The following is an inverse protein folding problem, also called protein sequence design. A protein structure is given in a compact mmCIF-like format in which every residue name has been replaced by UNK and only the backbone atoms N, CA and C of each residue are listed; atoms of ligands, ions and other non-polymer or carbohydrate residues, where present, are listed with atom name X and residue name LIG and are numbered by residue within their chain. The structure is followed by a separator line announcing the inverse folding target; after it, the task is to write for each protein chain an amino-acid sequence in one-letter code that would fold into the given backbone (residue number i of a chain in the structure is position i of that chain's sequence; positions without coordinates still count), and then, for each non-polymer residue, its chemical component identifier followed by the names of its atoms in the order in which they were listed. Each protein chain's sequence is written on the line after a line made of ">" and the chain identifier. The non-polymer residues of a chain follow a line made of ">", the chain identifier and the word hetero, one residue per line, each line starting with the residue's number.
data_IF_759616676539
#
_entry.id   IF_759616676539
#
_cell.length_a   1.000
_cell.length_b   1.000
_cell.length_c   1.000
_cell.angle_alpha   90.00
_cell.angle_beta   90.00
_cell.angle_gamma   90.00
#
_symmetry.space_group_name_H-M   'P 1'
#
loop_
_entity.id
_entity.type
_entity.pdbx_description
1 polymer ?
#
# COMPACT_ATOMS: atom_id res chain seq x y z
N UNK A 1 23.12 9.02 1.86
CA UNK A 1 22.36 8.27 2.64
C UNK A 1 21.14 9.13 3.02
N UNK A 2 20.29 9.48 2.60
CA UNK A 2 19.11 11.02 3.08
C UNK A 2 18.26 11.41 2.06
N UNK A 3 17.59 10.69 1.62
CA UNK A 3 16.48 10.24 1.17
C UNK A 3 15.05 9.24 1.44
N UNK A 4 15.37 7.97 1.81
CA UNK A 4 14.56 6.91 1.89
C UNK A 4 13.71 6.66 2.64
N UNK A 5 14.04 7.79 3.71
CA UNK A 5 13.09 7.59 5.01
C UNK A 5 11.84 8.16 5.64
N UNK A 6 11.13 8.34 4.58
CA UNK A 6 9.80 9.23 4.70
C UNK A 6 8.96 8.47 3.60
N UNK A 7 9.07 6.93 3.66
CA UNK A 7 7.86 5.99 3.62
C UNK A 7 8.06 4.80 4.44
N UNK A 8 7.29 5.68 5.98
CA UNK A 8 7.39 4.36 6.96
C UNK A 8 6.23 4.17 6.35
N UNK A 9 5.94 2.66 7.00
CA UNK A 9 4.23 1.62 6.86
C UNK A 9 3.25 1.94 5.81
N UNK A 10 3.41 2.05 4.06
CA UNK A 10 3.25 1.85 3.46
C UNK A 10 2.35 0.78 3.50
N UNK A 11 1.80 0.23 4.13
CA UNK A 11 0.91 -1.74 3.75
C UNK A 11 0.30 -1.47 2.38
N UNK A 12 1.38 -1.55 0.92
CA UNK A 12 1.05 -1.52 -0.08
C UNK A 12 0.52 -3.06 -0.40
N UNK A 13 -0.68 -3.25 -0.76
CA UNK A 13 -1.05 -4.51 -1.07
C UNK A 13 -0.69 -4.62 -2.78
N UNK A 14 -0.72 -5.17 -3.46
CA UNK A 14 -0.63 -5.13 -5.34
C UNK A 14 -1.14 -3.90 -5.66
N UNK A 15 0.00 -3.22 -6.34
CA UNK A 15 -0.18 -1.78 -6.80
C UNK A 15 0.64 -0.98 -7.26
N UNK A 16 0.47 0.19 -7.53
CA UNK A 16 1.99 1.40 -7.15
C UNK A 16 2.43 1.35 -5.80
N UNK A 17 3.15 2.22 -5.70
CA UNK A 17 4.40 2.53 -4.34
C UNK A 17 3.19 2.70 -3.20
N UNK A 18 2.19 3.78 -3.84
CA UNK A 18 1.81 4.10 -2.78
C UNK A 18 -0.36 3.58 -2.66
N UNK A 19 -0.72 3.61 -4.40
CA UNK A 19 -1.61 3.24 -4.39
C UNK A 19 -2.04 1.89 -4.11
N UNK A 20 -3.33 1.75 -3.56
CA UNK A 20 -3.92 -0.07 -3.31
C UNK A 20 -5.19 -0.25 -4.25
N UNK A 21 -5.21 -1.14 -4.83
CA UNK A 21 -6.27 -1.34 -6.36
C UNK A 21 -7.40 -2.55 -5.64
N UNK A 22 -6.90 -3.19 -4.82
CA UNK A 22 -7.73 -4.26 -3.68
C UNK A 22 -8.69 -3.08 -2.81
N UNK A 23 -9.91 -2.91 -3.72
CA UNK A 23 -11.15 -2.63 -3.61
C UNK A 23 -12.67 -3.08 -2.83
N UNK A 24 -12.17 -3.90 -3.97
CA UNK A 24 -13.70 -5.17 -4.19
C UNK A 24 -13.48 -6.33 -3.39
N UNK A 25 -14.43 -7.31 -3.37
CA UNK A 25 -14.03 -8.66 -3.11
C UNK A 25 -14.10 -8.99 -4.68
N UNK A 26 -14.80 -9.02 -5.40
CA UNK A 26 -14.64 -9.55 -6.90
C UNK A 26 -12.88 -9.10 -7.69
N UNK A 27 -12.23 -8.02 -7.13
CA UNK A 27 -11.13 -8.06 -7.30
C UNK A 27 -10.31 -9.28 -6.84
N UNK A 28 -10.45 -9.34 -5.48
CA UNK A 28 -9.63 -10.66 -4.48
C UNK A 28 -9.74 -12.21 -5.80
N UNK A 29 -10.84 -11.93 -6.58
CA UNK A 29 -10.94 -13.40 -6.92
C UNK A 29 -10.96 -13.40 -8.74
N UNK A 30 -10.99 -12.24 -9.16
CA UNK A 30 -10.39 -11.92 -10.28
C UNK A 30 -10.83 -10.50 -10.97
N UNK A 31 -9.07 -10.20 -10.57
CA UNK A 31 -8.46 -9.00 -10.22
C UNK A 31 -8.01 -8.18 -11.44
N UNK A 32 -9.02 -8.51 -12.86
CA UNK A 32 -8.91 -8.33 -14.59
C UNK A 32 -10.14 -7.28 -14.60
N UNK A 33 -10.03 -5.89 -13.26
CA UNK A 33 -11.44 -5.54 -13.25
C UNK A 33 -11.61 -4.77 -14.30
N UNK A 34 -10.66 -4.18 -15.25
CA UNK A 34 -11.04 -2.95 -16.05
C UNK A 34 -12.07 -2.58 -16.78
N UNK A 35 -12.79 -4.17 -17.61
CA UNK A 35 -13.45 -4.21 -18.69
C UNK A 35 -14.37 -4.87 -18.02
N UNK A 36 -14.36 -5.12 -16.45
CA UNK A 36 -15.91 -5.78 -16.00
C UNK A 36 -17.27 -4.94 -15.48
N UNK A 37 -18.12 -5.19 -16.42
CA UNK A 37 -19.15 -4.32 -16.12
C UNK A 37 -19.74 -4.80 -14.63
N UNK A 38 -19.68 -4.26 -13.60
CA UNK A 38 -20.44 -4.28 -12.12
C UNK A 38 -20.48 -3.14 -11.45
N UNK A 39 -21.06 -3.43 -10.27
CA UNK A 39 -20.85 -2.14 -9.23
C UNK A 39 -19.56 -1.31 -8.56
N UNK A 40 -18.82 -2.40 -8.77
CA UNK A 40 -17.48 -2.01 -8.31
C UNK A 40 -16.31 -1.18 -9.25
N UNK A 41 -17.12 -1.20 -10.58
CA UNK A 41 -17.19 0.28 -11.49
C UNK A 41 -16.47 1.11 -11.42
N UNK A 42 -17.24 1.74 -10.23
CA UNK A 42 -17.33 3.33 -9.43
C UNK A 42 -15.67 3.48 -9.07
N UNK A 43 -14.86 2.49 -8.90
CA UNK A 43 -13.56 2.19 -8.67
C UNK A 43 -13.28 1.85 -9.83
N UNK A 44 -13.06 1.15 -10.78
CA UNK A 44 -11.88 0.63 -11.47
C UNK A 44 -12.35 1.09 -13.07
N UNK A 45 -13.76 1.59 -13.32
CA UNK A 45 -14.10 2.25 -14.71
C UNK A 45 -15.57 2.58 -14.57
N UNK A 46 -15.89 3.78 -14.50
CA UNK A 46 -16.82 4.14 -14.15
C UNK A 46 -17.81 4.47 -15.23
N UNK A 47 -17.00 4.27 -16.37
CA UNK A 47 -18.02 3.89 -17.89
C UNK A 47 -18.60 2.84 -17.93
N UNK A 48 -17.96 1.82 -17.44
CA UNK A 48 -18.29 0.19 -17.92
C UNK A 48 -19.55 0.25 -16.62
N UNK A 49 -19.01 0.46 -15.12
CA UNK A 49 -20.79 0.79 -14.41
C UNK A 49 -21.78 1.56 -15.15
N UNK A 50 -21.89 2.00 -15.94
CA UNK A 50 -23.00 2.65 -16.72
C UNK A 50 -24.07 1.81 -17.58
N UNK A 51 -23.16 0.09 -18.10
CA UNK A 51 -23.82 -0.78 -18.31
C UNK A 51 -23.94 -1.37 -18.00
N UNK A 52 -24.58 -1.88 -16.61
CA UNK A 52 -24.91 -2.23 -15.64
C UNK A 52 -26.37 -2.13 -15.45
N UNK A 53 -26.77 -3.38 -14.63
CA UNK A 53 -28.91 -2.80 -14.94
C UNK A 53 -29.06 -1.43 -14.10
N UNK A 54 -30.31 -1.56 -14.82
CA UNK A 54 -31.12 -0.24 -14.18
C UNK A 54 -31.49 -0.21 -12.63
N UNK A 55 -31.78 1.10 -12.08
CA UNK A 55 -32.04 1.51 -10.84
C UNK A 55 -31.03 1.48 -9.93
N UNK A 56 -31.22 1.35 -8.51
CA UNK A 56 -30.17 2.09 -7.78
C UNK A 56 -29.59 0.69 -6.97
N UNK A 57 -28.16 0.50 -7.01
CA UNK A 57 -27.75 -0.67 -6.61
C UNK A 57 -26.09 -0.18 -5.34
N UNK A 58 -26.08 -1.16 -4.10
CA UNK A 58 -25.39 -0.72 -3.30
C UNK A 58 -24.09 -2.38 -3.46
N UNK A 59 -22.78 -1.68 -2.99
CA UNK A 59 -22.08 -2.78 -2.64
C UNK A 59 -21.00 -2.96 -1.29
N UNK A 60 -21.02 -3.24 -0.72
CA UNK A 60 -20.71 -3.63 0.93
C UNK A 60 -19.52 -4.55 0.46
N UNK A 61 -17.86 -4.35 1.01
CA UNK A 61 -17.04 -5.19 1.05
C UNK A 61 -16.10 -4.91 2.83
N UNK A 62 -15.92 -6.36 2.98
CA UNK A 62 -14.89 -6.15 4.01
C UNK A 62 -14.17 -7.26 3.85
N UNK A 63 -12.98 -6.68 4.15
CA UNK A 63 -11.43 -7.45 4.18
C UNK A 63 -10.61 -7.22 5.15
N UNK A 64 -10.03 -8.90 5.65
CA UNK A 64 -8.81 -8.93 6.37
C UNK A 64 -7.64 -9.33 5.97
N UNK A 65 -6.78 -8.43 6.43
CA UNK A 65 -5.54 -8.69 5.60
C UNK A 65 -4.10 -8.90 6.92
N UNK A 66 -3.37 -9.99 6.28
CA UNK A 66 -2.27 -10.38 7.29
C UNK A 66 -1.34 -10.09 6.42
N UNK A 67 -0.18 -9.54 7.12
CA UNK A 67 1.02 -9.22 6.43
C UNK A 67 2.51 -8.99 7.55
N UNK A 68 3.09 -9.69 6.78
CA UNK A 68 5.21 -10.22 7.18
C UNK A 68 5.99 -9.32 6.77
N UNK A 69 6.56 -8.34 7.32
CA UNK A 69 7.86 -7.79 6.51
C UNK A 69 9.04 -7.94 7.58
N UNK A 70 9.78 -8.92 7.03
CA UNK A 70 11.37 -9.10 7.56
C UNK A 70 12.05 -8.67 6.46
N UNK A 71 13.15 -7.82 7.33
CA UNK A 71 14.74 -7.34 7.33
C UNK A 71 15.68 -8.26 7.94
N UNK A 72 16.61 -8.97 6.98
CA UNK A 72 17.69 -9.29 7.60
C UNK A 72 18.99 -8.80 7.23
N UNK A 73 19.30 -7.90 8.19
CA UNK A 73 20.65 -6.70 8.04
C UNK A 73 21.71 -7.65 8.61
N UNK A 74 22.87 -7.35 8.06
CA UNK A 74 24.39 -7.17 8.48
C UNK A 74 24.97 -5.90 8.13
N UNK A 75 25.22 -5.03 9.20
CA UNK A 75 26.20 -3.92 8.59
C UNK A 75 27.67 -4.11 9.32
N UNK A 76 28.42 -5.03 8.43
CA UNK A 76 29.48 -5.05 8.44
C UNK A 76 29.91 -5.69 10.35
N UNK A 77 29.22 -6.97 10.43
CA UNK A 77 28.79 -7.41 11.80
C UNK A 77 28.36 -7.05 12.77
N UNK A 78 27.83 -5.39 12.76
CA UNK A 78 28.28 -4.72 14.20
C UNK A 78 27.54 -5.43 15.12
N UNK A 79 26.05 -6.04 14.32
CA UNK A 79 25.26 -6.91 15.66
C UNK A 79 26.02 -7.86 16.47
N UNK A 80 26.86 -8.05 16.22
CA UNK A 80 28.38 -9.12 17.03
C UNK A 80 28.41 -8.17 18.36
N UNK A 81 29.03 -6.94 17.83
CA UNK A 81 29.02 -6.17 19.16
C UNK A 81 28.25 -5.43 20.07
N UNK A 82 26.76 -6.10 19.90
CA UNK A 82 25.70 -5.70 21.08
C UNK A 82 25.90 -6.46 21.94
N UNK A 83 26.29 -5.99 23.02
CA UNK A 83 26.64 -6.79 24.34
C UNK A 83 25.60 -7.41 24.97
N UNK A 84 24.03 -6.56 24.95
CA UNK A 84 22.96 -7.39 25.62
C UNK A 84 22.43 -8.38 24.66
N UNK A 85 22.18 -8.10 23.16
CA UNK A 85 21.49 -9.00 22.48
C UNK A 85 22.62 -9.12 21.03
N UNK A 86 23.95 -10.42 21.34
CA UNK A 86 25.23 -10.00 20.36
C UNK A 86 24.32 -11.04 19.13
N UNK A 87 24.50 -10.99 17.92
CA UNK A 87 24.04 -12.07 17.16
C UNK A 87 25.61 -12.90 16.77
N UNK A 88 25.06 -14.36 16.63
CA UNK A 88 26.44 -15.08 16.08
C UNK A 88 27.08 -15.20 15.00
N UNK A 89 26.44 -14.94 13.87
CA UNK A 89 26.81 -14.36 12.27
C UNK A 89 27.12 -13.38 11.92
N UNK A 90 26.38 -11.89 13.04
CA UNK A 90 26.72 -11.08 12.19
C UNK A 90 25.22 -10.16 11.63
N UNK A 91 24.34 -11.34 11.11
CA UNK A 91 23.14 -10.93 10.82
C UNK A 91 22.10 -11.07 11.69
N UNK A 92 20.79 -10.11 11.66
CA UNK A 92 19.80 -10.14 12.56
C UNK A 92 18.66 -9.84 11.75
N UNK A 93 17.55 -10.60 11.82
CA UNK A 93 15.93 -10.23 11.54
C UNK A 93 15.23 -9.39 12.16
N UNK A 94 14.88 -8.39 11.33
CA UNK A 94 13.61 -7.62 12.02
C UNK A 94 12.27 -7.88 11.60
N UNK A 95 11.55 -8.18 12.43
CA UNK A 95 10.24 -8.40 11.48
C UNK A 95 8.87 -7.42 11.97
N UNK A 96 8.52 -6.69 11.13
CA UNK A 96 7.45 -6.06 10.91
C UNK A 96 5.80 -6.79 10.67
N UNK A 97 4.98 -6.41 11.51
CA UNK A 97 3.72 -6.94 11.67
C UNK A 97 2.87 -6.12 11.02
N UNK A 98 2.11 -6.62 10.23
CA UNK A 98 1.03 -5.77 9.79
C UNK A 98 -0.35 -6.37 10.01
N UNK A 99 -1.45 -6.31 10.62
CA UNK A 99 -3.00 -6.82 10.72
C UNK A 99 -3.67 -5.70 10.58
N UNK A 100 -4.22 -5.59 9.79
CA UNK A 100 -5.84 -5.43 9.32
C UNK A 100 -6.86 -5.80 9.50
N UNK A 101 -7.75 -6.07 10.47
CA UNK A 101 -8.83 -6.56 10.84
C UNK A 101 -10.19 -5.80 9.98
N UNK A 102 -10.22 -4.82 9.23
CA UNK A 102 -11.40 -4.50 8.66
C UNK A 102 -10.73 -3.93 7.68
N UNK A 103 -10.69 -3.77 6.96
CA UNK A 103 -10.68 -2.74 5.47
C UNK A 103 -12.24 -2.46 4.28
N UNK A 104 -12.85 -1.71 4.86
CA UNK A 104 -13.89 -1.50 3.86
C UNK A 104 -13.54 -0.62 2.87
N UNK A 105 -15.18 -0.95 1.85
CA UNK A 105 -15.06 -0.51 1.03
C UNK A 105 -16.63 -0.29 0.71
N UNK A 106 -16.99 0.89 -0.05
CA UNK A 106 -18.57 1.31 -0.50
C UNK A 106 -18.81 1.71 -1.66
N UNK A 107 -19.49 1.17 -2.31
CA UNK A 107 -19.45 1.22 -3.75
C UNK A 107 -21.46 2.00 -3.82
N UNK A 108 -21.92 2.94 -4.52
CA UNK A 108 -23.51 2.99 -4.89
C UNK A 108 -23.32 3.58 -6.01
N UNK A 109 -24.21 3.03 -6.84
CA UNK A 109 -24.89 3.40 -8.96
C UNK A 109 -26.15 3.43 -8.29
N UNK A 110 -26.98 4.17 -9.40
CA UNK A 110 -27.59 5.04 -9.94
C UNK A 110 -28.11 4.67 -11.54
N UNK A 111 -28.34 3.54 -12.05
CA UNK A 111 -28.21 4.13 -13.98
C UNK A 111 -29.89 4.13 -14.35
N UNK A 112 -30.02 5.07 -14.97
CA UNK A 112 -31.19 5.55 -16.00
C UNK A 112 -31.41 6.41 -17.13
N UNK A 113 -31.70 5.06 -17.93
CA UNK A 113 -31.44 5.51 -19.19
C UNK A 113 -30.06 5.00 -19.69
N UNK A 114 -29.42 6.42 -19.98
CA UNK A 114 -28.60 6.92 -21.16
C UNK A 114 -27.21 7.13 -19.38
N UNK A 115 -27.88 7.70 -18.46
CA UNK A 115 -26.91 8.65 -17.45
C UNK A 115 -26.88 7.14 -16.12
N UNK A 116 -25.60 7.64 -15.62
CA UNK A 116 -24.84 6.58 -14.27
C UNK A 116 -24.24 7.49 -13.11
N UNK A 117 -25.27 7.49 -12.60
CA UNK A 117 -24.04 8.28 -11.40
C UNK A 117 -23.71 7.36 -9.86
N UNK A 118 -22.41 8.01 -9.21
CA UNK A 118 -21.72 7.07 -9.29
C UNK A 118 -20.77 7.43 -7.77
N UNK A 119 -20.99 6.77 -6.67
CA UNK A 119 -20.20 7.23 -5.17
C UNK A 119 -19.53 5.83 -4.84
N UNK A 120 -18.37 6.54 -4.77
CA UNK A 120 -17.59 5.16 -3.66
C UNK A 120 -16.60 6.04 -2.64
N UNK A 121 -16.58 4.84 -1.96
CA UNK A 121 -15.03 5.01 -0.57
C UNK A 121 -14.72 3.88 -0.51
N UNK A 122 -13.15 4.21 -0.17
CA UNK A 122 -12.78 2.74 0.16
C UNK A 122 -10.71 3.17 0.72
N UNK A 123 -10.41 2.71 1.05
CA UNK A 123 -8.91 2.94 1.41
C UNK A 123 -7.64 2.39 -0.05
N UNK A 124 -7.62 3.54 -0.57
CA UNK A 124 -6.94 3.61 -1.64
C UNK A 124 -5.20 3.27 -1.97
N UNK A 125 -4.85 3.59 -0.31
CA UNK A 125 -3.30 3.54 -0.43
C UNK A 125 -2.99 3.54 1.14
N UNK A 126 -1.92 2.69 1.83
CA UNK A 126 -1.83 2.14 3.49
C UNK A 126 -3.02 1.04 3.59
N UNK A 127 -3.03 1.25 4.55
CA UNK A 127 -3.95 -0.01 4.97
C UNK A 127 -4.25 -0.34 6.78
N UNK A 128 -3.28 -0.09 7.64
CA UNK A 128 -3.21 -0.35 8.46
C UNK A 128 -1.70 -0.08 9.61
N UNK A 129 -1.63 -0.67 10.54
CA UNK A 129 -0.16 -0.19 11.42
C UNK A 129 0.35 -1.25 10.88
N UNK A 130 2.32 -1.35 10.72
CA UNK A 130 3.55 -2.02 11.03
C UNK A 130 3.89 -1.99 12.34
N UNK A 131 4.00 -3.06 12.88
CA UNK A 131 4.57 -3.10 14.44
C UNK A 131 6.09 -3.66 14.15
N UNK A 132 7.23 -3.03 14.50
CA UNK A 132 8.16 -3.58 14.83
C UNK A 132 8.93 -3.26 15.85
N UNK A 133 8.33 -4.48 16.40
CA UNK A 133 8.31 -4.40 18.07
C UNK A 133 10.09 -4.39 18.68
N UNK A 134 11.07 -4.98 18.11
CA UNK A 134 12.34 -4.85 18.27
C UNK A 134 13.42 -3.99 17.17
N UNK A 135 12.24 -2.94 16.59
CA UNK A 135 12.71 -2.19 16.30
C UNK A 135 13.69 -2.10 14.67
N UNK A 136 14.21 -1.98 14.01
CA UNK A 136 15.14 -1.76 12.78
C UNK A 136 16.53 -1.59 12.57
N UNK A 137 17.11 -2.79 11.76
CA UNK A 137 18.56 -2.69 11.27
C UNK A 137 18.89 -1.69 11.47
N UNK A 138 18.94 -0.54 10.51
CA UNK A 138 19.37 0.95 10.62
C UNK A 138 19.36 1.50 12.21
N UNK A 139 18.59 1.47 12.91
CA UNK A 139 18.71 2.01 14.21
C UNK A 139 19.51 1.98 14.97
N UNK A 140 20.17 0.46 15.09
CA UNK A 140 20.95 -0.71 15.62
C UNK A 140 22.25 -0.07 15.32
N UNK A 141 22.39 -0.05 13.73
CA UNK A 141 23.66 0.26 13.03
C UNK A 141 23.99 2.29 13.23
N UNK A 142 22.94 2.78 13.46
CA UNK A 142 22.94 4.14 14.00
C UNK A 142 23.61 4.25 15.17
N UNK A 143 22.74 3.42 16.25
CA UNK A 143 23.75 3.80 17.39
C UNK A 143 24.96 2.59 17.57
N UNK A 144 25.11 2.24 16.74
CA UNK A 144 26.38 0.73 17.11
C UNK A 144 27.70 1.87 16.31
N UNK A 145 27.53 2.55 15.63
CA UNK A 145 28.46 3.36 14.17
C UNK A 145 28.61 4.57 15.63
N UNK A 146 27.34 5.35 16.21
CA UNK A 146 28.02 6.69 17.04
C UNK A 146 28.54 6.07 18.25
N UNK A 147 28.71 4.44 18.64
CA UNK A 147 29.49 4.20 19.52
C UNK A 147 31.29 3.76 18.97
N UNK A 148 30.82 3.63 18.10
CA UNK A 148 32.03 3.43 17.59
C UNK A 148 33.28 4.72 17.35
N UNK A 149 32.29 5.61 16.35
CA UNK A 149 32.81 6.90 16.61
C UNK A 149 33.21 7.59 17.52
N UNK A 150 32.40 7.30 19.17
CA UNK A 150 32.93 8.01 20.18
C UNK A 150 34.12 7.72 21.03
N UNK A 151 34.15 6.14 20.77
CA UNK A 151 35.23 5.54 21.62
C UNK A 151 36.12 4.91 20.66
N UNK A 152 36.24 5.09 19.35
CA UNK A 152 37.30 4.54 18.45
C UNK A 152 37.86 3.36 18.65
N UNK A 153 39.14 3.11 18.51
CA UNK A 153 39.95 1.73 19.07
C UNK A 153 39.59 1.30 20.46
N UNK A 154 38.72 1.91 21.29
CA UNK A 154 38.25 1.43 22.51
C UNK A 154 36.74 0.82 22.78
N UNK A 155 36.27 1.04 21.39
CA UNK A 155 34.88 0.55 21.57
C UNK A 155 35.11 -1.14 21.69
N UNK A 156 34.23 -1.44 22.29
CA UNK A 156 33.90 -2.82 23.36
C UNK A 156 32.65 -3.17 22.57
N UNK A 157 31.72 -2.60 22.55
CA UNK A 157 30.20 -3.13 22.09
C UNK A 157 29.21 -1.96 22.74
N UNK A 158 27.69 -2.37 22.11
CA UNK A 158 26.69 -1.21 22.57
C UNK A 158 25.50 -2.35 23.23
N UNK A 159 24.20 -1.29 23.35
CA UNK A 159 23.59 -1.81 23.77
C UNK A 159 22.22 -0.86 23.57
N UNK A 160 21.09 -1.09 23.34
CA UNK A 160 19.86 -0.38 23.04
C UNK A 160 18.85 -0.80 23.43
N UNK A 161 17.79 -0.25 23.80
CA UNK A 161 15.68 -0.83 23.37
C UNK A 161 15.69 -0.22 22.28
N UNK A 162 14.85 -0.68 21.29
CA UNK A 162 14.17 -0.15 20.06
C UNK A 162 12.87 -0.52 19.51
N UNK A 163 12.27 0.16 18.93
CA UNK A 163 10.49 -0.20 18.67
C UNK A 163 10.32 1.09 17.93
N UNK A 164 9.07 0.44 16.51
CA UNK A 164 8.63 1.48 16.07
C UNK A 164 7.51 1.24 14.98
N UNK A 165 6.82 1.91 15.32
CA UNK A 165 5.64 1.36 14.46
C UNK A 165 4.91 2.70 13.96
N UNK A 166 4.35 2.16 12.59
CA UNK A 166 4.06 2.91 11.51
C UNK A 166 2.46 3.06 11.29
N UNK A 167 1.57 3.85 11.02
CA UNK A 167 -0.06 3.63 10.67
C UNK A 167 -0.11 4.41 9.62
N UNK A 168 -0.55 4.19 8.37
CA UNK A 168 -0.96 4.62 7.36
C UNK A 168 -2.10 4.64 6.65
N UNK A 169 -3.35 5.95 6.26
CA UNK A 169 -4.79 5.40 5.52
C UNK A 169 -4.68 6.42 4.78
N UNK A 170 -4.73 6.17 3.45
CA UNK A 170 -5.45 7.44 2.56
C UNK A 170 -6.57 6.71 1.93
N UNK A 171 -7.48 7.34 2.46
CA UNK A 171 -9.25 7.77 2.46
C UNK A 171 -9.36 7.93 1.16
N UNK A 172 -9.89 7.52 0.33
CA UNK A 172 -10.64 7.91 -1.67
C UNK A 172 -11.96 8.09 -1.07
N UNK A 173 -12.42 8.89 -1.77
CA UNK A 173 -13.77 9.22 -1.60
C UNK A 173 -14.49 9.77 -3.51
N UNK A 174 -15.36 9.02 -4.08
CA UNK A 174 -15.17 8.45 -5.77
C UNK A 174 -16.75 9.58 -5.55
N UNK A 175 -16.42 10.52 -6.89
CA UNK A 175 -17.96 10.68 -7.24
C UNK A 175 -17.58 10.58 -9.03
N UNK A 176 -18.67 9.96 -9.38
CA UNK A 176 -18.79 9.98 -11.12
C UNK A 176 -20.09 9.83 -11.72
N UNK A 177 -20.28 10.76 -12.64
CA UNK A 177 -21.11 10.48 -13.72
C UNK A 177 -20.49 9.48 -15.14
N UNK A 178 -21.05 8.96 -15.52
CA UNK A 178 -21.14 8.44 -16.53
C UNK A 178 -22.28 8.08 -17.83
N UNK A 179 -21.91 8.20 -18.88
CA UNK A 179 -23.16 8.15 -20.24
C UNK A 179 -22.90 7.46 -21.43
N UNK A 180 -23.54 6.66 -21.58
CA UNK A 180 -24.02 5.83 -22.41
C UNK A 180 -24.16 6.58 -23.98
N UNK A 181 -22.90 6.94 -24.64
CA UNK A 181 -23.54 7.84 -26.10
C UNK A 181 -23.87 7.30 -27.45
N UNK A 182 -23.84 5.58 -27.03
CA UNK A 182 -24.27 4.91 -27.94
C UNK A 182 -24.71 3.91 -26.88
N UNK A 183 -25.22 2.25 -27.82
CA UNK A 183 -25.46 0.89 -26.98
C UNK A 183 -24.21 0.32 -26.86
N UNK A 184 -23.31 0.68 -27.32
CA UNK A 184 -21.99 0.29 -27.14
C UNK A 184 -20.70 1.11 -26.86
N UNK A 185 -21.15 2.40 -26.69
CA UNK A 185 -20.12 3.08 -25.83
C UNK A 185 -20.55 4.28 -25.01
N UNK A 186 -20.06 4.06 -23.78
CA UNK A 186 -19.92 4.95 -22.49
C UNK A 186 -18.80 5.86 -22.12
N UNK A 187 -19.00 6.75 -21.78
CA UNK A 187 -17.87 7.57 -21.17
C UNK A 187 -18.10 8.13 -19.60
N UNK A 188 -16.84 7.86 -18.93
CA UNK A 188 -17.25 8.47 -17.86
C UNK A 188 -16.32 9.88 -17.53
N UNK A 189 -16.70 10.76 -16.22
CA UNK A 189 -16.23 12.02 -15.62
C UNK A 189 -16.21 11.54 -13.97
N UNK A 190 -15.40 11.61 -13.40
CA UNK A 190 -15.00 11.97 -11.67
C UNK A 190 -14.25 12.66 -11.19
N UNK A 191 -14.70 13.17 -9.80
CA UNK A 191 -13.53 13.23 -8.86
C UNK A 191 -13.51 12.06 -7.47
N UNK A 192 -12.02 11.88 -7.45
CA UNK A 192 -11.79 11.35 -6.22
C UNK A 192 -10.82 12.78 -4.96
N UNK A 193 -11.65 12.62 -4.31
CA UNK A 193 -11.22 13.46 -3.10
C UNK A 193 -10.03 12.52 -2.31
N UNK A 194 -8.83 12.38 -1.43
CA UNK A 194 -8.00 11.81 -0.93
C UNK A 194 -7.61 12.48 0.45
N UNK A 195 -8.19 11.86 1.48
CA UNK A 195 -7.75 12.08 3.04
C UNK A 195 -6.47 11.44 3.18
N UNK A 196 -6.06 11.85 3.65
CA UNK A 196 -4.70 11.33 4.17
C UNK A 196 -3.96 11.28 6.28
N UNK A 197 -4.08 10.18 6.53
CA UNK A 197 -3.55 10.21 7.62
C UNK A 197 -2.84 9.23 8.21
N UNK A 198 -1.47 9.62 8.99
CA UNK A 198 -0.42 8.55 9.52
C UNK A 198 0.14 8.84 10.46
N UNK A 199 0.56 8.06 11.74
CA UNK A 199 1.00 7.83 12.77
C UNK A 199 1.81 7.21 13.15
N UNK A 200 3.31 7.89 13.27
CA UNK A 200 4.56 6.89 13.66
C UNK A 200 4.73 7.29 15.33
N UNK A 201 4.85 6.21 15.74
CA UNK A 201 5.48 6.10 17.16
C UNK A 201 6.91 5.42 16.49
N UNK A 202 8.08 5.48 18.11
CA UNK A 202 8.61 5.15 18.11
C UNK A 202 9.68 5.65 19.18
N UNK A 203 10.62 4.64 19.69
CA UNK A 203 12.17 5.14 20.43
C UNK A 203 13.06 3.97 20.23
N UNK A 204 14.20 4.68 20.70
CA UNK A 204 15.32 4.32 21.11
C UNK A 204 16.11 4.87 22.48
N UNK A 205 15.66 3.74 23.08
CA UNK A 205 16.40 3.98 25.03
C UNK A 205 17.43 2.88 25.34
N UNK A 206 17.80 3.57 26.62
CA UNK A 206 19.12 2.29 27.44
C UNK A 206 19.68 2.47 26.60
N UNK A 207 20.45 3.47 25.82
CA UNK A 207 21.55 3.35 24.86
C UNK A 207 22.88 3.28 25.84
N UNK A 208 23.74 2.37 25.99
CA UNK A 208 25.08 2.10 26.37
C UNK A 208 25.94 1.73 25.38
N UNK A 209 26.84 2.32 25.60
CA UNK A 209 28.84 1.48 25.25
C UNK A 209 29.42 1.22 26.07
N UNK A 210 29.80 0.34 25.54
CA UNK A 210 30.80 -0.35 26.62
C UNK A 210 32.12 -0.06 25.71
N UNK A 211 33.50 -0.32 26.58
CA UNK A 211 35.05 -0.29 25.83
C UNK A 211 35.28 -1.68 26.44
N UNK A 212 36.62 -1.80 25.61
CA UNK A 212 37.60 -3.65 25.07
C UNK A 212 37.86 -3.41 27.05
N UNK A 213 37.95 -2.81 27.81
CA UNK A 213 37.84 -3.35 29.29
C UNK A 213 36.65 -3.78 29.67
N UNK A 214 35.55 -3.49 29.20
CA UNK A 214 34.40 -3.90 29.68
C UNK A 214 33.68 -3.22 30.76
N UNK A 215 34.38 -1.34 30.32
CA UNK A 215 33.19 -0.59 31.41
C UNK A 215 31.92 0.02 30.02
N UNK A 216 30.89 0.20 31.24
CA UNK A 216 29.56 0.54 30.36
C UNK A 216 29.89 1.75 31.20
N UNK A 217 29.37 2.39 29.61
CA UNK A 217 29.15 3.49 29.74
C UNK A 217 27.58 3.95 29.07
N UNK A 218 26.85 4.71 30.31
CA UNK A 218 25.24 4.99 29.89
C UNK A 218 25.10 6.10 29.37
N UNK A 219 24.64 6.05 28.04
CA UNK A 219 24.64 7.48 27.32
C UNK A 219 23.00 8.43 27.63
N UNK A 220 22.51 7.85 28.51
CA UNK A 220 21.11 8.16 28.62
C UNK A 220 21.05 10.00 29.08
N UNK A 221 22.16 10.27 29.16
CA UNK A 221 22.64 11.34 29.65
C UNK A 221 23.25 12.26 28.73
N UNK A 222 23.65 11.95 27.64
CA UNK A 222 24.12 12.09 26.11
C UNK A 222 22.67 12.94 25.23
N UNK A 223 22.86 14.22 25.24
CA UNK A 223 21.55 14.60 24.55
C UNK A 223 21.36 14.36 22.89
N UNK A 224 22.66 13.69 22.41
CA UNK A 224 22.34 13.06 20.91
C UNK A 224 21.77 12.00 21.01
N UNK A 225 22.21 10.78 22.20
CA UNK A 225 21.63 9.62 22.23
C UNK A 225 20.68 9.90 23.82
N UNK A 226 20.32 10.38 24.45
CA UNK A 226 19.22 9.97 25.35
C UNK A 226 18.36 9.58 24.23
N UNK A 227 17.43 8.97 25.83
CA UNK A 227 16.05 8.37 25.10
C UNK A 227 15.07 9.04 23.85
N UNK A 228 15.16 8.42 22.71
CA UNK A 228 14.81 9.22 21.51
C UNK A 228 13.18 9.26 21.50
N UNK A 229 12.17 9.52 21.68
CA UNK A 229 10.81 9.68 21.13
C UNK A 229 10.35 9.95 20.36
N UNK A 230 10.01 9.69 19.46
CA UNK A 230 9.13 9.79 18.40
C UNK A 230 7.46 9.92 18.30
N UNK A 231 6.86 10.70 18.66
CA UNK A 231 5.25 10.87 18.63
C UNK A 231 4.66 11.58 17.31
N UNK A 232 4.26 11.22 16.33
CA UNK A 232 4.06 12.07 14.80
C UNK A 232 2.94 11.85 14.61
N UNK A 233 1.98 13.02 14.25
CA UNK A 233 0.83 12.88 13.14
C UNK A 233 0.61 13.50 11.70
N UNK A 234 0.46 12.87 10.98
CA UNK A 234 0.65 13.67 9.69
C UNK A 234 -0.88 13.72 9.02
N UNK A 235 -1.21 14.55 8.30
CA UNK A 235 -2.57 14.68 7.59
C UNK A 235 -2.72 15.29 6.46
N UNK A 236 -3.15 15.28 5.57
CA UNK A 236 -3.56 16.05 4.23
C UNK A 236 -4.25 15.35 3.43
N UNK A 237 -4.73 16.00 2.51
CA UNK A 237 -5.82 16.66 1.43
C UNK A 237 -5.44 16.81 -0.23
N UNK A 238 -6.29 15.75 -1.01
CA UNK A 238 -6.12 15.97 -2.74
C UNK A 238 -6.75 16.15 -3.28
N UNK A 239 -7.53 16.02 -4.59
CA UNK A 239 -7.90 15.74 -5.45
C UNK A 239 -7.67 15.34 -7.05
N UNK A 240 -7.93 13.81 -7.59
CA UNK A 240 -8.21 13.37 -8.36
C UNK A 240 -9.06 13.47 -9.40
N UNK A 241 -8.91 14.07 -10.40
CA UNK A 241 -9.94 13.81 -11.55
C UNK A 241 -9.60 12.21 -12.11
N UNK A 242 -10.96 11.94 -12.95
CA UNK A 242 -10.61 10.39 -13.36
C UNK A 242 -11.84 10.60 -14.68
N UNK A 243 -11.40 9.92 -15.64
CA UNK A 243 -11.97 9.92 -16.91
C UNK A 243 -11.76 8.54 -17.60
N UNK A 244 -13.06 8.35 -17.85
CA UNK A 244 -12.93 6.55 -18.52
C UNK A 244 -13.92 6.86 -19.96
N UNK A 245 -13.56 5.37 -20.61
CA UNK A 245 -14.25 5.26 -21.38
C UNK A 245 -14.22 4.20 -21.73
N UNK A 246 -15.64 3.06 -22.14
CA UNK A 246 -16.00 1.66 -22.23
C UNK A 246 -16.80 0.97 -23.65
N UNK A 247 -15.92 0.11 -24.08
CA UNK A 247 -16.98 0.33 -25.50
C UNK A 247 -17.24 -1.58 -25.87
N UNK A 248 -18.41 -2.25 -25.62
CA UNK A 248 -18.85 -3.51 -26.33
C UNK A 248 -18.84 -3.59 -27.70
N UNK A 249 -17.51 -3.65 -28.06
CA UNK A 249 -16.72 -4.34 -29.43
C UNK A 249 -17.59 -5.02 -30.17
N UNK A 250 -18.01 -6.16 -29.46
CA UNK A 250 -18.70 -7.08 -29.73
C UNK A 250 -19.54 -7.86 -28.40
N UNK A 251 -20.59 -8.60 -28.74
CA UNK A 251 -21.19 -9.40 -27.62
C UNK A 251 -20.52 -9.86 -26.85
N UNK A 252 -19.36 -10.60 -27.15
CA UNK A 252 -18.28 -11.16 -26.31
C UNK A 252 -17.44 -10.59 -26.13
N UNK A 253 -16.79 -9.31 -26.20
CA UNK A 253 -15.73 -8.52 -26.49
C UNK A 253 -16.46 -7.36 -25.82
N UNK A 254 -15.57 -6.63 -24.15
CA UNK A 254 -15.55 -5.53 -24.43
C UNK A 254 -14.29 -4.75 -24.10
N UNK A 255 -14.06 -3.68 -24.52
CA UNK A 255 -12.78 -2.89 -24.29
C UNK A 255 -12.85 -1.91 -23.26
N UNK A 256 -11.82 -2.00 -22.49
CA UNK A 256 -12.23 -0.17 -21.42
C UNK A 256 -10.91 0.15 -21.09
N UNK A 257 -10.93 1.94 -20.61
CA UNK A 257 -9.40 2.43 -20.48
C UNK A 257 -10.00 2.92 -19.42
N UNK A 258 -9.20 3.31 -18.42
CA UNK A 258 -9.41 4.61 -17.44
C UNK A 258 -8.26 5.11 -17.48
N UNK A 259 -8.34 6.55 -17.08
CA UNK A 259 -7.15 7.39 -16.54
C UNK A 259 -7.29 8.43 -15.24
N UNK A 260 -6.76 8.17 -14.47
CA UNK A 260 -6.60 8.77 -13.03
C UNK A 260 -5.75 9.62 -12.47
N UNK A 261 -5.80 10.92 -13.00
CA UNK A 261 -4.62 11.96 -12.57
C UNK A 261 -3.96 12.33 -11.50
N UNK A 262 -2.77 12.29 -11.61
CA UNK A 262 -2.33 12.63 -10.07
C UNK A 262 -2.55 13.41 -9.15
N UNK A 263 -2.50 12.89 -7.90
CA UNK A 263 -2.72 13.56 -6.69
C UNK A 263 -2.16 14.24 -6.25
N UNK A 264 -1.93 15.79 -6.75
CA UNK A 264 -0.71 16.84 -5.46
C UNK A 264 -1.28 16.29 -4.20
N UNK A 265 -0.46 16.30 -3.27
CA UNK A 265 -0.73 15.37 -1.77
C UNK A 265 0.44 16.15 -0.72
N UNK A 266 0.45 16.89 -0.05
CA UNK A 266 1.03 16.96 1.50
C UNK A 266 0.94 16.98 2.37
N UNK A 267 1.29 16.36 3.23
CA UNK A 267 1.32 16.06 4.59
C UNK A 267 1.61 16.98 5.44
N UNK A 268 1.00 17.76 6.88
CA UNK A 268 1.53 18.63 8.02
C UNK A 268 1.43 17.76 8.93
N UNK A 269 2.84 17.81 9.48
CA UNK A 269 3.05 16.83 10.76
C UNK A 269 2.27 17.97 11.76
N UNK A 270 1.78 17.17 12.94
CA UNK A 270 1.50 17.67 14.33
C UNK A 270 2.58 16.26 15.30
N UNK A 271 3.36 17.13 16.21
CA UNK A 271 4.27 16.10 16.83
C UNK A 271 3.89 16.01 18.33
N UNK A 272 4.19 15.25 19.12
CA UNK A 272 4.67 14.49 20.16
C UNK A 272 5.43 14.37 21.19
N UNK A 273 6.79 14.80 19.97
CA UNK A 273 8.16 13.96 20.15
C UNK A 273 8.50 15.07 21.38
N UNK A 274 10.23 13.75 21.65
CA UNK A 274 10.47 14.29 23.07
C UNK A 274 11.66 15.55 22.56
N UNK A 275 12.24 15.89 23.07
CA UNK A 275 13.18 17.27 23.41
C UNK A 275 14.30 17.29 22.26
N UNK A 276 14.47 15.35 22.60
CA UNK A 276 15.92 14.94 22.27
C UNK A 276 15.94 14.62 20.99
N UNK A 277 14.55 13.81 20.36
CA UNK A 277 14.35 13.69 18.96
C UNK A 277 14.43 14.78 18.02
N UNK A 278 13.81 16.14 18.76
CA UNK A 278 12.98 17.13 18.08
C UNK A 278 14.67 17.76 17.27
N UNK A 279 15.89 17.60 18.58
CA UNK A 279 17.17 17.95 18.72
C UNK A 279 17.75 17.43 17.47
N UNK A 280 17.86 15.93 17.32
CA UNK A 280 18.13 15.28 16.08
C UNK A 280 17.49 15.09 14.82
N UNK A 281 16.47 15.61 14.70
CA UNK A 281 15.28 16.10 13.40
C UNK A 281 15.85 17.26 13.23
N UNK A 282 16.09 18.19 14.06
CA UNK A 282 16.60 19.72 13.41
C UNK A 282 17.95 19.49 12.49
N UNK A 283 19.17 18.79 13.48
CA UNK A 283 20.03 18.66 12.85
C UNK A 283 20.48 17.72 11.62
N UNK A 284 19.08 16.93 11.13
CA UNK A 284 19.45 15.63 10.48
C UNK A 284 17.72 15.88 9.32
N UNK A 285 18.50 15.91 7.53
CA UNK A 285 17.19 16.03 7.22
C UNK A 285 16.49 15.22 7.01
N UNK A 286 16.57 13.71 6.93
CA UNK A 286 15.95 12.70 7.23
C UNK A 286 14.72 12.56 8.17
N UNK A 287 15.08 13.11 9.27
CA UNK A 287 14.07 13.20 10.76
C UNK A 287 12.89 14.69 10.39
N UNK A 288 13.57 15.38 9.56
CA UNK A 288 13.23 17.25 9.95
C UNK A 288 11.64 17.01 9.29
N UNK A 289 10.67 16.05 8.38
CA UNK A 289 9.49 15.26 8.17
C UNK A 289 8.84 15.69 9.29
N UNK A 290 9.20 14.83 10.37
CA UNK A 290 8.62 15.09 11.88
C UNK A 290 8.98 15.85 12.53
N UNK A 291 9.30 16.91 12.59
CA UNK A 291 9.00 18.02 13.24
C UNK A 291 7.54 18.76 13.24
N UNK A 292 7.20 19.33 14.29
CA UNK A 292 5.76 20.31 14.04
C UNK A 292 5.84 21.34 12.66
N UNK A 293 4.72 21.56 12.44
CA UNK A 293 4.09 22.08 11.04
C UNK A 293 4.93 21.64 10.06
N UNK A 294 5.74 20.64 10.30
CA UNK A 294 6.64 20.24 8.87
C UNK A 294 5.97 19.64 7.91
N UNK A 295 6.05 19.96 6.22
CA UNK A 295 5.06 19.57 5.46
C UNK A 295 6.13 18.58 4.32
N UNK A 296 5.60 17.44 4.16
CA UNK A 296 6.12 16.42 3.26
C UNK A 296 5.25 15.50 2.17
N UNK A 297 5.67 16.00 1.27
CA UNK A 297 4.95 15.38 -0.34
C UNK A 297 5.07 13.93 -0.28
N UNK A 298 3.34 13.60 -0.52
CA UNK A 298 3.17 12.04 -0.69
C UNK A 298 1.79 11.85 -1.53
N UNK A 299 2.33 12.38 -3.01
CA UNK A 299 1.46 12.42 -4.21
C UNK A 299 1.34 11.11 -4.44
N UNK A 300 -0.38 10.88 -4.65
CA UNK A 300 -0.21 9.50 -5.84
C UNK A 300 -0.40 9.53 -6.79
N UNK A 301 0.42 8.39 -7.39
CA UNK A 301 0.47 8.70 -8.77
C UNK A 301 -0.73 9.00 -9.98
N UNK A 302 -0.71 9.26 -11.18
CA UNK A 302 -1.45 9.18 -11.80
C UNK A 302 -1.51 7.33 -12.40
N UNK A 303 -2.44 7.32 -12.79
CA UNK A 303 -2.58 5.55 -12.93
C UNK A 303 -3.45 5.35 -14.77
N UNK A 304 -3.23 4.68 -15.12
CA UNK A 304 -3.70 4.21 -16.48
C UNK A 304 -4.07 2.45 -16.75
N UNK A 305 -5.44 2.05 -16.84
CA UNK A 305 -5.60 0.91 -16.61
C UNK A 305 -6.16 0.78 -17.80
N UNK A 306 -5.77 -0.42 -18.67
CA UNK A 306 -6.75 -0.56 -20.00
C UNK A 306 -7.31 -2.30 -19.52
N UNK A 307 -8.05 -2.47 -20.04
CA UNK A 307 -9.08 -3.70 -19.99
C UNK A 307 -9.63 -4.68 -21.11
N UNK A 308 -10.02 -6.04 -20.85
CA UNK A 308 -10.33 -5.97 -22.18
C UNK A 308 -11.39 -7.61 -21.52
N UNK A 309 -12.39 -8.02 -22.16
CA UNK A 309 -13.32 -9.25 -21.12
C UNK A 309 -13.63 -9.82 -22.17
N UNK A 310 -13.43 -10.99 -22.02
CA UNK A 310 -14.35 -12.18 -23.24
C UNK A 310 -15.20 -12.97 -22.48
N UNK A 311 -16.23 -12.94 -23.40
CA UNK A 311 -17.47 -13.42 -23.15
C UNK A 311 -17.69 -14.88 -23.91
N UNK A 312 -16.53 -15.50 -24.13
CA UNK A 312 -16.96 -16.71 -25.29
C UNK A 312 -18.59 -17.43 -25.13
N UNK A 313 -18.93 -17.44 -23.60
CA UNK A 313 -20.52 -18.12 -23.97
C UNK A 313 -21.08 -17.03 -22.42
N UNK A 314 -22.73 -18.01 -22.33
CA UNK A 314 -23.25 -17.15 -20.95
C UNK A 314 -22.57 -17.27 -20.01
N UNK A 315 -21.57 -17.80 -19.71
CA UNK A 315 -21.23 -18.28 -18.09
C UNK A 315 -19.98 -18.58 -18.18
N UNK A 316 -19.42 -17.90 -18.99
CA UNK A 316 -17.92 -17.91 -18.96
C UNK A 316 -17.22 -16.13 -19.08
N UNK A 317 -16.44 -15.58 -18.48
CA UNK A 317 -15.84 -14.62 -18.47
C UNK A 317 -14.33 -14.65 -18.29
N UNK A 318 -13.84 -14.16 -19.41
CA UNK A 318 -11.72 -13.84 -19.30
C UNK A 318 -12.07 -12.88 -19.54
N UNK A 319 -10.83 -11.94 -18.64
CA UNK A 319 -10.48 -10.88 -18.63
C UNK A 319 -8.83 -10.81 -18.34
N UNK A 320 -8.44 -9.70 -18.77
CA UNK A 320 -6.98 -9.29 -19.22
C UNK A 320 -6.91 -7.50 -18.88
N UNK A 321 -5.48 -7.31 -18.00
CA UNK A 321 -5.92 -6.13 -17.68
C UNK A 321 -4.26 -5.39 -17.34
N UNK A 322 -3.81 -4.30 -17.63
CA UNK A 322 -2.86 -3.69 -17.45
C UNK A 322 -3.17 -2.22 -16.90
N UNK A 323 -2.55 -2.48 -15.93
CA UNK A 323 -1.69 -1.15 -15.03
C UNK A 323 -0.79 -0.31 -15.06
N UNK A 324 -0.86 1.01 -15.29
CA UNK A 324 0.81 1.51 -15.30
C UNK A 324 0.28 2.84 -14.26
N UNK A 325 1.61 2.50 -13.21
CA UNK A 325 1.38 3.88 -12.34
C UNK A 325 2.68 4.55 -12.66
N UNK A 326 2.03 6.09 -12.67
CA UNK A 326 3.04 7.21 -13.48
C UNK A 326 3.87 7.35 -12.09
N UNK A 327 4.23 6.84 -11.20
CA UNK A 327 5.51 6.91 -10.05
C UNK A 327 6.30 8.08 -10.09
N UNK A 328 7.40 7.99 -10.85
CA UNK A 328 8.31 8.65 -11.81
C UNK A 328 7.72 10.08 -11.44
N UNK A 329 6.61 10.23 -11.93
CA UNK A 329 6.22 11.92 -12.08
C UNK A 329 5.17 12.44 -10.37
N UNK A 330 5.74 11.89 -9.38
CA UNK A 330 5.33 12.18 -8.11
C UNK A 330 6.60 12.96 -7.82
N UNK A 331 6.22 13.84 -6.41
CA UNK A 331 7.34 14.63 -6.46
C UNK A 331 8.54 13.88 -4.87
N UNK A 332 7.66 12.92 -4.36
CA UNK A 332 9.01 12.92 -3.27
C UNK A 332 9.65 11.43 -3.55
N UNK A 333 9.55 10.95 -5.11
CA UNK A 333 10.69 10.14 -5.15
C UNK A 333 11.91 10.48 -5.99
N UNK A 334 13.05 10.00 -5.71
CA UNK A 334 14.20 10.49 -6.85
C UNK A 334 14.02 10.04 -7.94
N UNK A 335 13.56 10.38 -9.14
CA UNK A 335 13.46 10.64 -10.40
C UNK A 335 14.27 9.84 -11.12
N UNK A 336 15.60 10.01 -10.93
CA UNK A 336 16.69 9.37 -11.60
C UNK A 336 17.08 7.84 -10.98
N UNK A 337 16.12 7.46 -10.08
CA UNK A 337 16.27 6.13 -9.73
C UNK A 337 15.06 5.43 -9.28
N UNK A 338 14.58 5.69 -9.92
CA UNK A 338 12.81 5.37 -9.93
C UNK A 338 12.31 5.22 -10.63
N UNK A 339 11.43 3.90 -11.74
CA UNK A 339 10.62 3.35 -12.65
C UNK A 339 9.02 3.28 -12.53
N UNK A 340 8.71 3.63 -13.39
CA UNK A 340 6.90 3.10 -12.94
C UNK A 340 7.11 1.93 -12.94
N UNK A 341 5.78 1.49 -12.03
CA UNK A 341 5.58 0.27 -11.62
C UNK A 341 4.13 0.03 -12.36
N UNK A 342 4.17 -1.41 -12.78
CA UNK A 342 3.28 -1.78 -13.97
C UNK A 342 2.72 -2.80 -13.20
N UNK A 343 1.54 -3.33 -13.76
CA UNK A 343 0.72 -4.53 -13.04
C UNK A 343 -0.29 -5.10 -14.12
N UNK A 344 -0.09 -6.67 -14.70
CA UNK A 344 -0.66 -7.55 -15.56
C UNK A 344 -1.39 -8.07 -14.55
N UNK A 345 -3.07 -8.69 -15.39
CA UNK A 345 -3.92 -8.87 -14.59
C UNK A 345 -4.70 -9.67 -15.50
N UNK A 346 -5.05 -11.05 -14.91
CA UNK A 346 -6.11 -12.17 -15.79
C UNK A 346 -6.87 -12.79 -14.57
N UNK A 347 -8.06 -12.96 -15.17
CA UNK A 347 -9.02 -13.26 -14.31
C UNK A 347 -9.94 -14.48 -15.36
N UNK A 348 -10.41 -15.35 -14.45
CA UNK A 348 -11.29 -16.46 -15.34
C UNK A 348 -12.39 -16.77 -14.06
N UNK A 349 -13.90 -15.91 -14.63
CA UNK A 349 -15.23 -16.34 -13.68
C UNK A 349 -15.92 -17.59 -14.61
N UNK A 350 -17.00 -17.65 -13.85
CA UNK A 350 -18.09 -19.42 -14.29
C UNK A 350 -19.15 -19.07 -13.28
N UNK A 351 -20.42 -19.10 -13.99
CA UNK A 351 -21.68 -19.23 -13.86
C UNK A 351 -21.93 -21.10 -13.39
N UNK A 352 -21.69 -21.29 -12.36
CA UNK A 352 -21.66 -23.03 -12.08
C UNK A 352 -23.54 -23.29 -12.38
N UNK A 353 -24.15 -22.12 -12.05
CA UNK A 353 -25.91 -22.12 -12.34
C UNK A 353 -26.30 -20.88 -12.16
N UNK A 354 -27.62 -20.61 -12.11
CA UNK A 354 -28.28 -19.24 -11.89
C UNK A 354 -27.78 -18.50 -11.02
N UNK A 355 -27.58 -19.21 -9.72
CA UNK A 355 -27.36 -18.91 -8.39
C UNK A 355 -25.93 -18.91 -7.61
N UNK A 356 -24.94 -19.40 -8.47
CA UNK A 356 -23.66 -20.13 -7.80
C UNK A 356 -22.44 -19.23 -8.88
N UNK A 357 -21.40 -19.05 -8.92
CA UNK A 357 -20.62 -18.66 -10.02
C UNK A 357 -19.18 -18.79 -8.70
N UNK A 358 -18.13 -19.14 -9.55
CA UNK A 358 -16.67 -19.40 -9.11
C UNK A 358 -15.72 -18.58 -10.09
N UNK A 359 -14.58 -18.18 -9.70
CA UNK A 359 -13.71 -17.48 -10.35
C UNK A 359 -12.55 -17.40 -9.65
N UNK A 360 -11.06 -17.39 -10.43
CA UNK A 360 -10.04 -17.22 -10.33
C UNK A 360 -9.26 -16.27 -10.63
N UNK A 361 -8.01 -15.23 -10.30
CA UNK A 361 -7.38 -14.77 -11.21
C UNK A 361 -5.85 -14.56 -10.71
N UNK A 362 -4.93 -13.94 -11.46
CA UNK A 362 -3.68 -14.02 -10.99
C UNK A 362 -3.58 -12.44 -11.07
N UNK A 363 -2.41 -12.09 -10.82
CA UNK A 363 -1.73 -10.47 -10.99
C UNK A 363 -0.12 -10.46 -10.86
N UNK A 364 0.83 -9.80 -11.75
CA UNK A 364 1.89 -9.57 -11.76
C UNK A 364 2.45 -8.02 -11.62
N UNK A 365 2.75 -7.73 -10.52
CA UNK A 365 3.57 -6.21 -10.24
C UNK A 365 5.08 -6.25 -10.20
N UNK A 366 5.20 -5.50 -10.72
CA UNK A 366 6.64 -4.96 -11.08
C UNK A 366 6.89 -3.79 -10.93
N UNK A 367 7.90 -3.90 -9.97
CA UNK A 367 8.51 -2.56 -9.28
C UNK A 367 9.69 -2.31 -9.73
N UNK A 368 10.05 -0.93 -10.28
CA UNK A 368 11.51 -0.68 -10.93
C UNK A 368 12.03 0.41 -10.13
N UNK A 369 13.09 -0.07 -9.23
CA UNK A 369 13.50 0.59 -7.93
C UNK A 369 15.37 0.53 -8.08
N UNK A 370 15.88 1.45 -7.53
CA UNK A 370 17.51 1.36 -6.65
C UNK A 370 17.17 0.84 -5.28
N UNK A 371 18.72 0.61 -4.26
CA UNK A 371 18.62 0.32 -3.45
C UNK A 371 18.61 1.89 -2.75
N UNK A 372 18.91 3.12 -3.33
CA UNK A 372 18.37 4.04 -2.83
C UNK A 372 16.69 4.51 -2.50
N UNK A 373 15.83 3.56 -2.99
CA UNK A 373 14.43 3.80 -3.01
C UNK A 373 14.06 2.71 -2.06
N UNK A 374 15.10 2.17 -1.29
CA UNK A 374 14.58 1.37 -0.22
C UNK A 374 14.85 1.31 1.16
N UNK A 375 14.05 0.77 2.37
CA UNK A 375 14.92 1.45 3.47
C UNK A 375 14.01 0.06 4.11
N UNK A 376 14.70 0.09 5.77
CA UNK A 376 14.01 -0.98 6.46
C UNK A 376 12.53 -0.65 7.06
N UNK A 377 12.03 0.44 6.60
CA UNK A 377 10.67 1.03 7.06
C UNK A 377 9.88 1.19 6.05
N UNK A 378 10.62 1.11 4.94
CA UNK A 378 9.26 1.41 3.61
C UNK A 378 10.38 0.45 2.10
N UNK A 379 9.97 -0.65 1.81
CA UNK A 379 10.18 -1.35 0.72
C UNK A 379 8.98 -2.19 -0.31
N UNK A 380 9.12 -2.00 -1.44
CA UNK A 380 8.08 -2.46 -2.44
C UNK A 380 8.61 -3.35 -3.48
N UNK A 381 7.90 -4.84 -3.54
CA UNK A 381 8.73 -5.62 -4.60
C UNK A 381 7.84 -5.77 -4.91
N UNK A 382 8.45 -6.35 -6.57
CA UNK A 382 8.33 -7.26 -6.99
C UNK A 382 7.17 -8.69 -6.93
N UNK A 383 5.98 -8.63 -7.11
CA UNK A 383 4.84 -9.49 -6.54
C UNK A 383 4.24 -10.59 -7.81
N UNK A 384 4.12 -11.34 -7.87
CA UNK A 384 2.64 -12.56 -8.18
C UNK A 384 1.88 -12.56 -6.96
N UNK A 385 0.70 -12.57 -7.85
CA UNK A 385 -0.79 -12.92 -7.37
C UNK A 385 -1.44 -13.50 -7.09
N UNK A 386 -2.57 -14.53 -6.81
CA UNK A 386 -3.35 -15.23 -7.09
C UNK A 386 -4.32 -15.30 -5.81
N UNK A 387 -5.87 -15.11 -6.77
CA UNK A 387 -6.73 -15.28 -5.83
C UNK A 387 -8.23 -16.33 -6.38
N UNK A 388 -8.50 -16.81 -5.86
CA UNK A 388 -10.15 -17.23 -5.78
C UNK A 388 -11.47 -16.97 -4.64
N UNK A 389 -12.41 -17.45 -5.58
CA UNK A 389 -13.51 -17.10 -4.87
C UNK A 389 -14.92 -17.63 -5.51
N UNK A 390 -16.08 -17.30 -4.69
CA UNK A 390 -17.48 -17.36 -5.33
C UNK A 390 -18.74 -16.35 -4.77
N UNK A 391 -19.29 -16.38 -5.31
CA UNK A 391 -20.94 -15.66 -5.44
C UNK A 391 -21.95 -16.50 -5.72
N UNK A 392 -22.80 -15.59 -4.09
CA UNK A 392 -23.76 -16.78 -4.25
C UNK A 392 -24.92 -15.40 -4.25
N UNK A 393 -26.25 -15.95 -5.23
CA UNK A 393 -27.18 -14.99 -5.30
C UNK A 393 -28.53 -15.47 -4.29
N UNK A 394 -28.36 -14.85 -3.16
CA UNK A 394 -29.37 -15.75 -2.35
C UNK A 394 -30.58 -15.31 -2.89
N UNK A 395 -31.16 -13.79 -3.19
CA UNK A 395 -32.10 -13.56 -4.27
C UNK A 395 -31.69 -12.88 -5.38
N UNK A 396 -33.25 -12.78 -6.11
CA UNK A 396 -32.83 -11.71 -7.20
C UNK A 396 -31.90 -10.35 -6.89
N UNK A 397 -32.28 -9.76 -5.59
CA UNK A 397 -31.65 -8.40 -4.99
C UNK A 397 -30.31 -8.29 -4.65
N UNK A 398 -30.02 -9.48 -4.16
CA UNK A 398 -28.94 -9.75 -3.29
C UNK A 398 -27.91 -11.12 -3.16
N UNK A 399 -26.79 -10.53 -3.64
CA UNK A 399 -25.79 -11.53 -3.76
C UNK A 399 -24.57 -11.36 -2.89
N UNK A 400 -24.32 -12.17 -2.49
CA UNK A 400 -22.58 -12.19 -1.36
C UNK A 400 -21.59 -13.15 -2.04
N UNK A 401 -20.79 -12.36 -1.60
CA UNK A 401 -19.60 -12.61 -2.34
C UNK A 401 -18.53 -12.90 -1.57
N UNK A 402 -17.49 -14.21 -1.20
CA UNK A 402 -16.39 -14.55 -1.23
C UNK A 402 -15.23 -14.77 -1.58
N UNK A 403 -13.80 -14.10 -1.36
CA UNK A 403 -12.47 -14.41 -1.88
C UNK A 403 -11.41 -14.75 -1.35
N UNK A 404 -10.46 -15.47 -1.45
CA UNK A 404 -9.03 -15.57 -0.90
C UNK A 404 -8.04 -15.08 -1.76
N UNK A 405 -7.38 -14.18 -1.24
CA UNK A 405 -6.13 -13.67 -2.16
C UNK A 405 -4.50 -13.50 -1.62
N UNK A 406 -3.79 -14.14 -1.95
CA UNK A 406 -2.32 -14.22 -1.99
C UNK A 406 -1.46 -13.63 -3.03
N UNK A 407 -0.46 -12.95 -1.75
CA UNK A 407 0.54 -11.69 -2.98
C UNK A 407 1.82 -12.77 -2.11
N UNK A 408 2.78 -13.57 -3.00
CA UNK A 408 4.09 -13.96 -3.12
C UNK A 408 4.96 -12.56 -3.72
N UNK A 409 6.03 -12.49 -2.66
CA UNK A 409 7.03 -11.52 -3.07
C UNK A 409 8.09 -11.89 -3.13
N UNK A 410 8.96 -11.63 -4.36
CA UNK A 410 10.31 -11.25 -4.88
C UNK A 410 11.05 -10.95 -3.97
N UNK A 411 12.27 -11.73 -3.10
CA UNK A 411 12.35 -11.01 -1.92
C UNK A 411 13.83 -9.81 -2.93
N UNK A 412 14.11 -8.88 -2.05
CA UNK A 412 14.95 -8.17 -2.62
C UNK A 412 16.51 -7.78 -1.65
N UNK A 413 17.40 -7.32 -1.93
CA UNK A 413 18.57 -7.03 -1.52
C UNK A 413 19.47 -6.53 -1.94
N UNK A 414 20.01 -5.17 -0.80
CA UNK A 414 20.77 -4.35 -0.89
C UNK A 414 22.33 -5.30 -0.49
N UNK A 415 22.90 -4.20 -0.68
CA UNK A 415 24.73 -4.52 0.40
C UNK A 415 24.43 -4.59 2.20
N UNK A 416 23.38 -4.35 2.43
CA UNK A 416 23.41 -4.69 3.85
C UNK A 416 22.48 -5.45 4.74
N UNK A 417 21.28 -5.41 3.40
CA UNK A 417 19.99 -5.83 3.95
C UNK A 417 19.30 -6.66 2.84
N UNK A 418 18.72 -8.03 3.29
CA UNK A 418 17.74 -8.85 2.55
C UNK A 418 16.28 -8.72 2.90
N UNK A 419 15.25 -8.06 2.02
CA UNK A 419 14.28 -7.54 2.33
C UNK A 419 13.10 -8.78 1.97
N UNK A 420 11.75 -9.27 2.66
CA UNK A 420 11.02 -10.35 2.09
C UNK A 420 9.62 -9.74 2.67
N UNK A 421 8.55 -10.51 2.02
CA UNK A 421 7.48 -10.24 2.16
C UNK A 421 6.35 -10.79 1.90
N UNK A 422 5.29 -11.16 3.28
CA UNK A 422 4.11 -11.99 2.43
C UNK A 422 2.76 -11.16 3.13
N UNK A 423 1.99 -11.50 1.90
CA UNK A 423 0.68 -10.86 2.37
C UNK A 423 -0.51 -11.54 1.59
N UNK A 424 -1.45 -11.90 2.59
CA UNK A 424 -2.83 -12.36 2.91
C UNK A 424 -3.91 -11.91 3.16
N UNK A 425 -4.88 -11.74 2.53
CA UNK A 425 -6.38 -10.91 2.53
C UNK A 425 -7.46 -12.15 1.97
N UNK A 426 -8.52 -12.06 2.71
CA UNK A 426 -9.70 -12.69 2.93
C UNK A 426 -10.86 -11.73 3.00
N UNK A 427 -12.01 -11.91 2.44
CA UNK A 427 -12.77 -11.09 2.10
C UNK A 427 -14.22 -11.72 2.35
N UNK A 428 -15.48 -10.53 2.24
CA UNK A 428 -16.86 -10.85 1.77
C UNK A 428 -17.46 -9.54 1.29
N UNK A 429 -18.04 -9.80 0.90
CA UNK A 429 -18.57 -8.67 0.52
C UNK A 429 -20.37 -8.91 -0.02
N UNK A 430 -21.49 -7.72 0.28
CA UNK A 430 -22.31 -7.79 -0.43
C UNK A 430 -23.17 -6.97 -1.16
N UNK A 431 -23.94 -7.10 -2.22
CA UNK A 431 -24.30 -6.46 -3.50
C UNK A 431 -25.53 -6.44 -3.32
N UNK A 432 -26.57 -5.35 -3.37
CA UNK A 432 -28.18 -5.10 -2.96
C UNK A 432 -28.72 -4.70 -4.25
N UNK A 433 -29.64 -5.02 -4.92
CA UNK A 433 -30.17 -4.42 -6.29
C UNK A 433 -31.88 -3.53 -5.70
N UNK A 434 -32.14 -2.93 -6.10
CA UNK A 434 -33.50 -1.74 -5.39
C UNK A 434 -34.08 -1.86 -6.18
#
# INVERSE_FOLDING_TARGET
>A
MTAALLAIATSSFAGGYLTNTNQSIYFLRYPARTASIGIDGVYYNPAGAAFYNEGFHFQFNWQNAKQHRDAVANYNNLFMANFENPSADGSRKFRGNVNVPIQPSLFALYNKGNWSFQAGFGFIGGGGACEFDDGVGMFEAMVGSNGLTALGDNFGGYALNSQVTGKSYYMGFTLAAARKLTDNLSVSFGLRGIYVTQNYTGSITDVKFRTKTGTVIDQTQNPALSDLVLDCKQTGFGVAPIIGIDYKAADWLNLAVKYEFNTRLSVKSTEHNNAAFNQLASNNPAFAGYLDGAKTDCDMPALLSIGAQFTPTEKLRIGVGYNRYFDVATTQWDKDRLGDTNELTFGVEYDVNDRFEVSAGLQRTIYDQEDSNVSDLAFSMTSFCYGFGVGYKVTDKVKVNAAYFQTIYSDYSTQTTTYSRTNRVIGVGVDIAF
#
